data_IF_038239425545
#
_entry.id   IF_038239425545
#
_cell.length_a   1.000
_cell.length_b   1.000
_cell.length_c   1.000
_cell.angle_alpha   90.00
_cell.angle_beta   90.00
_cell.angle_gamma   90.00
#
_symmetry.space_group_name_H-M   'P 1'
#
loop_
_entity.id
_entity.type
_entity.pdbx_description
1 polymer ?
#
# COMPACT_ATOMS: atom_id res chain seq x y z
N UNK A 1 -11.00 -1.67 11.42
CA UNK A 1 -10.87 -3.43 11.06
C UNK A 1 -9.51 -3.67 10.65
N UNK A 2 -8.56 -4.62 10.77
CA UNK A 2 -7.69 -5.22 9.96
C UNK A 2 -8.36 -6.46 9.29
N UNK A 3 -7.34 -6.34 8.08
CA UNK A 3 -7.66 -7.43 7.35
C UNK A 3 -7.03 -8.07 6.51
N UNK A 4 -6.62 -9.48 5.90
CA UNK A 4 -5.86 -9.40 5.15
C UNK A 4 -5.87 -8.84 3.68
N UNK A 5 -4.92 -8.83 2.89
CA UNK A 5 -4.84 -8.73 1.57
C UNK A 5 -3.53 -9.58 0.98
N UNK A 6 -3.56 -9.68 -0.53
CA UNK A 6 -2.57 -10.90 -1.12
C UNK A 6 -1.46 -10.30 -0.91
N UNK A 7 -1.06 -9.11 -0.88
CA UNK A 7 0.29 -8.10 -0.47
C UNK A 7 0.82 -8.01 1.25
N UNK A 8 0.01 -7.36 1.83
CA UNK A 8 -0.02 -7.40 3.66
C UNK A 8 -1.12 -7.06 3.82
N UNK A 9 -1.61 -7.25 5.74
CA UNK A 9 -2.65 -6.98 6.03
C UNK A 9 -2.95 -5.42 6.31
N UNK A 10 -4.23 -5.25 5.65
CA UNK A 10 -4.33 -3.55 5.77
C UNK A 10 -5.31 -3.34 7.19
N UNK A 11 -4.72 -2.10 7.71
CA UNK A 11 -5.90 -1.64 8.77
C UNK A 11 -6.77 -0.66 7.92
N UNK A 12 -8.00 -0.89 8.06
CA UNK A 12 -8.82 -0.40 7.61
C UNK A 12 -9.85 0.70 8.09
N UNK A 13 -9.99 1.77 7.79
CA UNK A 13 -11.42 3.32 8.19
C UNK A 13 -11.72 3.23 7.16
N UNK A 14 -13.12 3.91 6.88
CA UNK A 14 -13.99 4.38 6.29
C UNK A 14 -13.41 5.59 5.32
N UNK A 15 -13.08 5.60 4.39
CA UNK A 15 -12.46 6.68 3.45
C UNK A 15 -13.05 7.72 3.78
N UNK A 16 -14.56 7.92 3.43
CA UNK A 16 -15.67 8.67 3.60
C UNK A 16 -15.58 9.63 5.19
N UNK A 17 -15.72 9.14 5.96
CA UNK A 17 -15.44 9.53 7.34
C UNK A 17 -14.37 10.00 8.03
N UNK A 18 -14.09 11.07 7.96
CA UNK A 18 -13.39 12.40 8.93
C UNK A 18 -12.88 11.77 10.22
N UNK A 19 -13.84 10.91 10.88
CA UNK A 19 -13.61 10.65 12.38
C UNK A 19 -12.78 9.16 12.32
N UNK A 20 -13.17 8.45 11.62
CA UNK A 20 -12.73 6.95 10.97
C UNK A 20 -11.27 7.12 11.15
N UNK A 21 -10.76 8.30 9.83
CA UNK A 21 -9.83 8.23 9.49
C UNK A 21 -8.43 8.83 10.30
N UNK A 22 -9.30 9.93 11.16
CA UNK A 22 -8.58 9.97 12.26
C UNK A 22 -7.98 9.39 13.46
N UNK A 23 -8.83 7.97 13.79
CA UNK A 23 -8.88 6.80 14.39
C UNK A 23 -7.50 6.07 14.02
N UNK A 24 -7.87 5.90 12.83
CA UNK A 24 -6.76 5.56 11.83
C UNK A 24 -5.34 5.98 11.93
N UNK A 25 -5.04 7.19 11.97
CA UNK A 25 -3.54 7.70 11.76
C UNK A 25 -3.20 7.70 13.49
N UNK A 26 -4.45 8.09 14.38
CA UNK A 26 -3.88 7.80 15.90
C UNK A 26 -3.44 6.44 16.71
N UNK A 27 -4.22 5.25 15.97
CA UNK A 27 -3.79 4.05 16.23
C UNK A 27 -2.30 3.42 15.58
N UNK A 28 -2.37 4.08 14.41
CA UNK A 28 -0.75 3.52 13.93
C UNK A 28 0.46 4.29 14.34
N UNK A 29 -0.09 6.07 14.82
CA UNK A 29 0.85 6.79 15.23
C UNK A 29 1.71 7.57 13.92
N UNK A 30 0.83 7.59 12.92
CA UNK A 30 1.01 8.13 11.23
C UNK A 30 0.19 9.95 11.30
N UNK A 31 1.42 10.04 10.44
CA UNK A 31 0.71 11.90 10.23
C UNK A 31 0.27 12.39 9.52
N UNK A 32 -0.73 13.01 9.77
CA UNK A 32 -1.90 13.43 9.16
C UNK A 32 -1.52 13.90 7.31
N UNK A 33 -0.54 14.29 7.13
CA UNK A 33 0.16 14.57 5.69
C UNK A 33 0.60 13.44 5.08
N UNK A 34 0.57 12.07 5.45
CA UNK A 34 1.10 11.30 4.77
C UNK A 34 -0.42 10.41 4.22
N UNK A 35 -0.55 10.30 2.73
CA UNK A 35 -1.62 9.76 2.02
C UNK A 35 -1.88 8.29 2.42
N UNK A 36 -3.15 8.14 2.59
CA UNK A 36 -3.37 6.75 2.35
C UNK A 36 -3.97 5.78 1.31
N UNK A 37 -3.80 5.02 0.67
CA UNK A 37 -4.36 4.07 0.20
C UNK A 37 -5.83 4.00 -0.19
N UNK A 38 -6.89 4.03 -1.23
CA UNK A 38 -8.55 3.77 -1.25
C UNK A 38 -8.38 2.09 -1.78
N UNK A 39 -8.68 1.31 -1.10
CA UNK A 39 -8.94 -0.28 -1.40
C UNK A 39 -10.89 -0.15 -1.80
N UNK A 40 -10.92 -0.54 -2.98
CA UNK A 40 -12.50 -0.85 -3.74
C UNK A 40 -12.64 -2.10 -4.03
N UNK A 41 -14.07 -2.33 -4.13
CA UNK A 41 -14.59 -3.65 -4.57
C UNK A 41 -14.23 -3.89 -5.96
N UNK A 42 -14.57 -2.67 -7.05
CA UNK A 42 -15.06 -3.07 -8.03
C UNK A 42 -14.16 -1.57 -9.15
N UNK A 43 -13.65 -2.16 -9.91
CA UNK A 43 -13.57 -0.64 -10.95
C UNK A 43 -14.38 0.19 -11.22
N UNK A 44 -15.55 -0.26 -11.73
CA UNK A 44 -16.86 0.32 -11.98
C UNK A 44 -17.13 1.42 -10.30
N UNK A 45 -16.44 1.50 -9.41
CA UNK A 45 -16.19 2.40 -7.99
C UNK A 45 -15.63 3.86 -8.37
N UNK A 46 -14.31 3.40 -9.88
CA UNK A 46 -13.66 4.59 -9.84
C UNK A 46 -13.78 5.71 -10.03
N UNK A 47 -14.49 5.97 -10.75
CA UNK A 47 -15.25 7.61 -10.89
C UNK A 47 -15.61 8.08 -9.79
N UNK A 48 -16.20 7.54 -8.53
CA UNK A 48 -16.65 8.28 -7.39
C UNK A 48 -14.84 8.40 -6.52
N UNK A 49 -13.67 8.22 -6.88
CA UNK A 49 -12.66 8.36 -6.15
C UNK A 49 -11.64 9.28 -6.91
N UNK A 50 -12.04 8.94 -8.32
CA UNK A 50 -10.60 9.38 -9.49
C UNK A 50 -11.46 10.43 -10.40
N UNK A 51 -10.98 11.50 -10.96
CA UNK A 51 -10.88 12.27 -12.46
C UNK A 51 -10.41 11.57 -13.74
N UNK A 52 -10.44 11.75 -14.52
CA UNK A 52 -9.15 12.32 -15.41
C UNK A 52 -8.16 10.79 -15.17
N UNK A 53 -9.18 10.15 -15.77
CA UNK A 53 -8.60 8.31 -15.42
C UNK A 53 -7.56 7.92 -17.28
N UNK A 54 -6.72 8.28 -17.29
CA UNK A 54 -5.55 8.40 -18.20
C UNK A 54 -6.07 7.24 -18.75
N UNK A 55 -5.73 7.09 -20.12
CA UNK A 55 -5.55 5.37 -21.08
C UNK A 55 -4.50 4.48 -20.26
N UNK A 56 -3.20 5.16 -19.96
CA UNK A 56 -2.67 4.31 -19.33
C UNK A 56 -2.88 4.00 -18.00
N UNK A 57 -3.71 4.62 -17.26
CA UNK A 57 -4.26 4.21 -15.68
C UNK A 57 -5.02 3.25 -16.38
N UNK A 58 -5.89 3.12 -17.77
CA UNK A 58 -7.17 2.09 -17.78
C UNK A 58 -6.37 0.91 -17.87
N UNK A 59 -5.18 0.61 -19.01
CA UNK A 59 -4.17 -0.19 -19.00
C UNK A 59 -3.76 -1.27 -17.86
N UNK A 60 -3.37 -0.16 -17.26
CA UNK A 60 -3.09 -0.80 -15.88
C UNK A 60 -3.50 -1.81 -15.02
N UNK A 61 -4.78 -0.59 -14.76
CA UNK A 61 -6.61 -1.46 -14.41
C UNK A 61 -6.88 -2.81 -14.68
N UNK A 62 -6.89 -2.67 -16.09
CA UNK A 62 -7.08 -3.79 -16.55
C UNK A 62 -6.42 -4.93 -16.68
N UNK A 63 -5.13 -4.88 -16.54
CA UNK A 63 -3.86 -6.21 -16.61
C UNK A 63 -3.68 -6.32 -14.89
N UNK A 64 -4.02 -5.65 -14.14
CA UNK A 64 -3.43 -5.80 -12.52
C UNK A 64 -4.74 -5.88 -11.49
N UNK A 65 -5.57 -5.37 -11.75
CA UNK A 65 -6.97 -5.32 -11.06
C UNK A 65 -7.95 -6.53 -11.44
N UNK A 66 -8.65 -7.30 -10.25
CA UNK A 66 -7.90 -7.38 -8.76
C UNK A 66 -6.55 -7.94 -8.88
N UNK A 67 -5.81 -7.29 -7.57
CA UNK A 67 -3.90 -7.47 -7.86
C UNK A 67 -3.15 -6.24 -6.66
N UNK A 68 -2.24 -6.90 -7.04
CA UNK A 68 -0.70 -5.94 -6.07
C UNK A 68 -0.56 -4.41 -6.55
N UNK A 69 -1.52 -3.79 -7.51
CA UNK A 69 -1.53 -2.75 -8.12
C UNK A 69 -1.96 -1.50 -7.60
N UNK A 70 -0.99 -0.37 -7.18
CA UNK A 70 -2.00 0.42 -6.83
C UNK A 70 -1.60 1.73 -7.61
N UNK A 71 -2.61 2.18 -8.06
CA UNK A 71 -2.33 3.61 -8.81
C UNK A 71 -2.86 5.02 -8.29
N UNK A 72 -1.46 6.14 -8.95
CA UNK A 72 -1.88 7.15 -8.28
C UNK A 72 -2.62 8.24 -9.22
N UNK A 73 -3.79 8.43 -9.20
CA UNK A 73 -4.74 9.24 -10.31
C UNK A 73 -5.26 10.53 -9.81
N UNK A 74 -5.69 11.77 -10.36
CA UNK A 74 -6.03 13.28 -9.84
C UNK A 74 -7.26 12.54 -9.35
N UNK A 75 -7.50 13.30 -7.99
CA UNK A 75 -8.43 12.93 -6.94
C UNK A 75 -10.04 13.36 -7.49
N UNK A 76 -11.20 13.00 -6.87
CA UNK A 76 -12.23 13.09 -7.56
C UNK A 76 -12.94 14.30 -6.46
N UNK A 77 -13.40 15.49 -6.28
CA UNK A 77 -13.64 16.64 -5.37
C UNK A 77 -14.39 16.10 -4.32
N UNK A 78 -14.86 14.91 -4.27
CA UNK A 78 -15.39 14.13 -2.60
C UNK A 78 -14.44 13.63 -1.90
N UNK A 79 -13.38 13.56 -2.46
CA UNK A 79 -12.05 12.65 -1.72
C UNK A 79 -11.13 14.20 -0.69
N UNK A 80 -11.16 13.86 0.38
CA UNK A 80 -11.23 14.68 1.31
C UNK A 80 -9.77 14.48 1.67
N UNK A 81 -8.82 15.82 2.31
CA UNK A 81 -7.49 16.34 2.46
C UNK A 81 -7.11 14.85 3.26
N UNK A 82 -7.73 14.22 4.23
CA UNK A 82 -7.55 13.03 4.95
C UNK A 82 -6.79 11.97 4.44
N UNK A 83 -7.47 11.86 3.58
CA UNK A 83 -7.10 10.69 2.46
C UNK A 83 -5.74 10.62 1.81
N UNK A 84 -5.85 11.96 1.42
CA UNK A 84 -4.81 12.37 0.18
C UNK A 84 -3.53 13.02 0.89
N UNK A 85 -3.15 13.33 2.15
CA UNK A 85 -2.48 14.27 2.69
C UNK A 85 -2.39 15.79 1.84
N UNK A 86 -3.45 16.49 1.70
CA UNK A 86 -3.58 17.56 0.90
C UNK A 86 -3.01 17.78 -0.51
N UNK A 87 -2.91 16.19 -1.03
CA UNK A 87 -2.20 16.20 -2.46
C UNK A 87 -3.81 16.14 -3.51
N UNK A 88 -3.54 17.08 -4.57
CA UNK A 88 -4.41 16.92 -5.87
C UNK A 88 -4.86 14.98 -6.05
N UNK A 89 -4.51 14.36 -6.21
CA UNK A 89 -3.86 12.67 -6.16
C UNK A 89 -4.24 11.62 -4.92
N UNK A 90 -5.12 10.15 -5.40
CA UNK A 90 -5.09 10.04 -4.26
C UNK A 90 -4.66 8.54 -4.97
N UNK A 91 -4.54 7.60 -3.99
CA UNK A 91 -4.11 6.58 -4.42
C UNK A 91 -4.81 5.26 -4.22
N UNK A 92 -5.09 4.39 -5.20
CA UNK A 92 -6.38 3.54 -5.64
C UNK A 92 -5.65 2.07 -5.50
N UNK A 93 -6.41 0.75 -5.17
CA UNK A 93 -6.40 -0.28 -5.30
C UNK A 93 -7.69 -1.10 -5.16
N UNK A 94 -7.44 -2.42 -5.83
CA UNK A 94 -8.80 -3.06 -5.88
C UNK A 94 -7.89 -4.62 -5.47
N UNK A 95 -8.27 -4.92 -4.38
CA UNK A 95 -7.02 -6.40 -4.17
C UNK A 95 -7.73 -7.60 -4.49
N UNK A 96 -6.53 -8.23 -4.51
CA UNK A 96 -7.37 -9.80 -5.17
C UNK A 96 -7.69 -10.79 -3.78
N UNK A 97 -7.21 -10.41 -2.50
CA UNK A 97 -7.81 -11.30 -1.71
C UNK A 97 -9.30 -11.85 -1.29
N UNK A 98 -9.74 -13.18 -1.21
CA UNK A 98 -11.12 -13.16 -1.34
C UNK A 98 -11.58 -12.37 0.06
N UNK A 99 -11.51 -12.50 1.21
CA UNK A 99 -11.78 -12.12 2.04
C UNK A 99 -11.84 -10.14 2.52
N UNK A 100 -10.86 -9.53 1.55
CA UNK A 100 -10.30 -8.08 1.49
C UNK A 100 -11.51 -8.04 0.59
N UNK A 101 -11.74 -8.73 -0.43
CA UNK A 101 -12.91 -8.43 -1.62
C UNK A 101 -14.53 -8.76 -1.00
N UNK A 102 -14.70 -9.46 -0.22
CA UNK A 102 -16.10 -9.51 0.16
C UNK A 102 -16.57 -8.64 1.41
N UNK A 103 -15.18 -8.16 2.39
CA UNK A 103 -15.25 -7.06 3.04
C UNK A 103 -15.70 -5.58 1.90
N UNK A 104 -15.21 -5.55 1.12
CA UNK A 104 -15.38 -4.03 0.41
C UNK A 104 -16.86 -4.00 -0.20
N UNK A 105 -17.28 -4.98 -0.91
CA UNK A 105 -18.58 -5.30 -1.53
C UNK A 105 -19.59 -5.25 -0.08
N UNK A 106 -19.16 -5.88 0.69
CA UNK A 106 -20.36 -5.56 1.67
C UNK A 106 -20.21 -4.63 2.30
N UNK A 107 -19.07 -3.20 2.52
CA UNK A 107 -19.26 -2.01 2.44
C UNK A 107 -19.60 -1.32 1.88
N UNK A 108 -19.67 -1.21 0.60
CA UNK A 108 -20.50 -1.03 -0.17
C UNK A 108 -19.30 0.83 -0.95
N UNK A 109 -18.11 0.76 -0.06
CA UNK A 109 -17.63 2.24 -0.09
C UNK A 109 -16.22 1.85 -0.10
N UNK A 110 -15.29 3.05 0.01
CA UNK A 110 -13.89 3.31 -0.14
C UNK A 110 -12.86 3.09 1.17
N UNK A 111 -12.40 1.99 1.32
CA UNK A 111 -11.61 1.82 2.31
C UNK A 111 -10.37 2.16 2.31
N UNK A 112 -9.80 3.22 3.18
CA UNK A 112 -8.65 4.31 3.38
C UNK A 112 -7.52 2.77 4.28
N UNK A 113 -6.59 1.78 3.68
CA UNK A 113 -5.99 0.79 4.37
C UNK A 113 -4.84 1.22 3.77
N UNK A 114 -3.80 1.77 5.14
CA UNK A 114 -2.60 1.57 4.96
C UNK A 114 -2.50 -0.02 5.73
N UNK A 115 -1.02 -0.24 5.75
CA UNK A 115 -0.58 -1.86 6.01
C UNK A 115 -0.85 -1.70 7.72
N UNK A 116 -0.89 -2.96 8.02
CA UNK A 116 -1.37 -2.93 9.62
C UNK A 116 -0.54 -3.14 10.60
N UNK A 117 0.48 -2.19 10.79
CA UNK A 117 1.75 -2.24 11.54
C UNK A 117 1.81 -0.45 12.06
N UNK A 118 2.29 -0.09 13.08
CA UNK A 118 2.80 0.76 13.55
C UNK A 118 3.60 1.53 12.49
N UNK A 119 3.46 3.39 12.20
CA UNK A 119 3.92 3.85 11.95
C UNK A 119 5.71 3.55 11.96
N UNK A 120 6.58 3.15 10.06
CA UNK A 120 7.69 3.05 10.21
C UNK A 120 8.13 1.76 10.52
N UNK A 121 7.66 0.96 11.03
CA UNK A 121 7.79 -0.26 11.49
C UNK A 121 7.49 -1.23 10.25
N UNK A 122 7.87 -2.97 10.03
CA UNK A 122 7.86 -3.86 9.59
C UNK A 122 6.49 -3.83 9.54
N UNK A 123 5.91 -4.07 7.84
CA UNK A 123 4.37 -4.32 7.85
C UNK A 123 3.90 -6.20 8.44
N UNK A 124 2.44 -6.11 8.41
CA UNK A 124 1.71 -7.50 9.18
C UNK A 124 1.69 -8.29 8.10
N UNK A 125 1.57 -9.47 7.77
CA UNK A 125 1.52 -10.47 6.90
C UNK A 125 0.78 -11.63 7.13
N UNK A 126 0.56 -11.60 8.50
CA UNK A 126 -0.73 -12.62 9.03
C UNK A 126 -1.35 -11.77 9.91
N UNK A 127 -2.32 -12.33 10.39
CA UNK A 127 -3.51 -12.14 11.68
C UNK A 127 -2.81 -11.98 13.13
N UNK A 128 -1.99 -12.81 13.46
CA UNK A 128 -1.15 -13.05 14.76
C UNK A 128 0.03 -11.77 14.33
N UNK A 129 0.81 -11.22 13.72
CA UNK A 129 1.36 -10.17 13.64
C UNK A 129 0.88 -8.83 14.03
N UNK A 130 -0.37 -8.49 13.41
CA UNK A 130 -1.16 -7.44 13.48
C UNK A 130 -1.73 -7.35 14.77
N UNK A 131 -2.37 -8.99 16.02
CA UNK A 131 -2.64 -8.59 17.11
C UNK A 131 -1.40 -8.30 18.04
N UNK A 132 -0.37 -8.80 17.92
CA UNK A 132 1.09 -8.71 18.78
C UNK A 132 1.53 -7.35 18.21
N UNK A 133 1.25 -6.61 17.27
CA UNK A 133 1.54 -5.00 16.93
C UNK A 133 1.12 -4.18 17.91
N UNK A 134 -0.72 -4.54 17.50
CA UNK A 134 -1.96 -3.17 18.17
C UNK A 134 -2.65 -3.61 19.25
N UNK A 135 -2.67 -5.29 19.86
CA UNK A 135 -3.09 -5.77 20.95
C UNK A 135 -4.63 -5.58 20.91
N UNK A 136 -5.29 -5.29 22.37
CA UNK A 136 -6.45 -4.10 21.43
C UNK A 136 -7.04 -3.18 21.24
N UNK A 137 -5.94 -2.31 20.95
CA UNK A 137 -5.98 -0.93 19.70
C UNK A 137 -6.84 -1.13 18.45
N UNK A 138 -7.03 -2.29 17.97
CA UNK A 138 -7.30 -2.28 17.04
C UNK A 138 -9.17 -3.55 17.17
N UNK A 139 -10.25 -3.08 16.73
CA UNK A 139 -11.69 -3.54 16.84
C UNK A 139 -11.80 -4.82 16.43
N UNK A 140 -11.35 -5.16 15.31
CA UNK A 140 -11.93 -6.49 14.74
C UNK A 140 -10.05 -7.20 13.97
N UNK A 141 -10.06 -7.96 14.04
CA UNK A 141 -8.83 -8.28 12.79
C UNK A 141 -9.97 -9.64 12.35
N UNK A 142 -9.99 -9.77 11.30
CA UNK A 142 -10.30 -10.49 10.40
C UNK A 142 -9.09 -11.69 9.82
N UNK A 143 -8.91 -12.99 10.11
CA UNK A 143 -8.28 -13.51 9.69
C UNK A 143 -8.19 -14.62 8.73
N UNK A 144 -7.24 -13.98 7.35
CA UNK A 144 -7.15 -15.08 5.81
C UNK A 144 -6.07 -15.45 5.96
N UNK A 145 -5.28 -16.05 6.63
CA UNK A 145 -3.83 -16.94 6.86
C UNK A 145 -2.98 -15.77 6.58
N UNK A 146 -1.88 -16.66 5.92
CA UNK A 146 -1.01 -15.48 5.93
C UNK A 146 -0.94 -14.97 4.37
N UNK A 147 -0.45 -13.57 4.15
CA UNK A 147 -0.60 -12.97 2.47
C UNK A 147 0.53 -13.97 1.67
N UNK A 148 0.10 -13.94 0.70
CA UNK A 148 0.98 -14.78 -0.64
C UNK A 148 2.04 -14.03 -1.23
N UNK A 149 2.70 -12.31 -0.90
CA UNK A 149 3.35 -11.87 -1.41
C UNK A 149 4.39 -11.22 -0.39
N UNK A 150 3.74 -10.83 0.64
CA UNK A 150 4.15 -10.56 2.11
C UNK A 150 5.37 -8.85 1.63
N UNK A 151 5.21 -8.67 0.55
CA UNK A 151 5.59 -7.21 0.53
C UNK A 151 4.19 -6.19 -0.25
N UNK A 152 4.45 -4.84 0.02
CA UNK A 152 3.17 -3.93 -0.51
C UNK A 152 3.03 -3.83 -1.75
N UNK A 153 2.72 -3.24 -2.16
CA UNK A 153 1.88 -3.22 -3.53
C UNK A 153 2.84 -2.38 -4.50
N UNK A 154 2.88 -2.47 -5.18
CA UNK A 154 3.84 -1.80 -6.79
C UNK A 154 3.16 -0.26 -6.56
N UNK A 155 3.46 0.65 -6.86
CA UNK A 155 2.63 1.96 -6.58
C UNK A 155 3.37 2.62 -7.94
N UNK A 156 2.06 3.06 -9.12
CA UNK A 156 2.78 3.66 -9.78
C UNK A 156 1.49 5.00 -10.29
N UNK A 157 2.60 6.34 -10.30
CA UNK A 157 1.42 7.52 -10.86
C UNK A 157 1.12 7.30 -12.29
N UNK A 158 -0.79 7.54 -12.33
CA UNK A 158 -0.80 7.05 -13.72
C UNK A 158 -1.66 8.33 -14.27
N UNK A 159 -1.60 9.62 -13.29
CA UNK A 159 -1.63 10.96 -14.00
C UNK A 159 -1.54 11.28 -14.91
N UNK A 160 -0.23 11.25 -15.47
CA UNK A 160 0.37 11.60 -17.15
C UNK A 160 0.16 10.37 -18.22
N UNK A 161 1.06 10.74 -19.34
CA UNK A 161 0.82 9.80 -20.28
C UNK A 161 1.68 8.88 -20.16
N UNK A 162 2.72 8.83 -19.90
CA UNK A 162 3.59 8.00 -19.24
C UNK A 162 3.67 7.61 -17.31
N UNK A 163 3.75 6.28 -17.55
CA UNK A 163 3.84 5.74 -15.69
C UNK A 163 5.00 6.05 -14.78
N UNK A 164 5.01 6.50 -13.80
CA UNK A 164 5.78 6.86 -12.79
C UNK A 164 5.79 5.42 -12.10
N UNK A 165 7.30 4.86 -11.73
CA UNK A 165 6.70 3.89 -11.09
C UNK A 165 7.21 4.82 -9.53
N UNK A 166 6.59 4.73 -8.03
CA UNK A 166 6.53 5.49 -7.02
C UNK A 166 7.41 4.56 -6.22
N UNK A 167 6.80 3.60 -6.07
CA UNK A 167 7.23 2.10 -4.98
C UNK A 167 7.66 1.24 -5.90
N UNK A 168 8.46 0.12 -5.88
CA UNK A 168 8.28 -1.17 -5.93
C UNK A 168 7.97 -1.92 -5.53
N UNK A 169 7.13 -3.09 -5.99
CA UNK A 169 6.53 -4.24 -5.62
C UNK A 169 7.11 -5.93 -6.11
N UNK A 170 5.61 -6.32 -5.81
CA UNK A 170 5.58 -7.74 -6.51
C UNK A 170 5.46 -7.54 -8.17
N UNK A 171 4.78 -6.17 -8.68
CA UNK A 171 5.00 -6.23 -10.35
C UNK A 171 5.95 -5.33 -10.53
N UNK A 172 6.77 -6.17 -11.62
CA UNK A 172 8.11 -5.54 -12.19
C UNK A 172 7.73 -4.36 -12.99
N UNK A 173 8.84 -3.46 -13.23
CA UNK A 173 9.14 -2.30 -13.81
C UNK A 173 8.69 -2.97 -14.88
N UNK A 174 9.13 -3.60 -15.63
CA UNK A 174 8.81 -3.97 -17.10
C UNK A 174 7.77 -4.88 -17.67
N UNK A 175 7.16 -5.22 -16.52
CA UNK A 175 5.67 -5.47 -16.80
C UNK A 175 4.86 -4.47 -16.77
N UNK A 176 5.30 -3.15 -15.77
CA UNK A 176 4.15 -2.26 -16.04
C UNK A 176 3.91 -1.22 -17.55
N UNK A 177 5.96 -1.51 -17.85
CA UNK A 177 6.06 -1.15 -19.21
C UNK A 177 4.93 -1.62 -20.62
N UNK A 178 5.69 -2.80 -20.67
CA UNK A 178 5.06 -3.97 -21.35
C UNK A 178 3.13 -3.55 -21.02
N UNK A 179 2.57 -3.81 -20.07
CA UNK A 179 0.88 -3.54 -20.04
C UNK A 179 0.43 -1.76 -20.67
N UNK A 180 1.69 -0.75 -19.66
CA UNK A 180 0.87 0.21 -20.36
C UNK A 180 1.17 0.97 -21.78
N UNK A 181 2.36 -0.36 -22.33
CA UNK A 181 2.80 0.19 -23.80
C UNK A 181 3.67 1.25 -24.12
N UNK A 182 4.15 2.09 -23.03
CA UNK A 182 5.03 2.87 -22.82
C UNK A 182 5.93 2.55 -21.76
N UNK A 183 7.00 3.53 -22.06
CA UNK A 183 8.79 3.13 -20.94
C UNK A 183 8.04 4.08 -19.52
N UNK A 184 8.87 3.46 -18.60
CA UNK A 184 8.70 4.49 -17.60
C UNK A 184 9.31 5.61 -17.31
N UNK A 185 8.66 6.35 -16.84
CA UNK A 185 9.27 7.89 -16.51
C UNK A 185 10.07 8.13 -15.62
N UNK A 186 10.86 8.62 -14.77
CA UNK A 186 11.50 8.65 -13.59
C UNK A 186 10.65 10.00 -13.02
N UNK A 187 10.75 9.57 -11.47
CA UNK A 187 10.36 10.32 -10.44
C UNK A 187 10.94 11.61 -10.80
N UNK A 188 9.73 13.01 -10.31
CA UNK A 188 10.48 14.34 -9.71
C UNK A 188 10.41 14.60 -8.73
N UNK A 189 10.79 16.02 -8.50
CA UNK A 189 10.27 16.87 -7.16
C UNK A 189 9.14 16.90 -7.49
N UNK A 190 7.91 16.94 -8.51
CA UNK A 190 6.92 16.95 -8.45
C UNK A 190 6.03 15.83 -8.79
N UNK A 191 6.42 14.74 -8.54
CA UNK A 191 5.85 13.48 -8.03
C UNK A 191 5.03 13.21 -7.18
N UNK A 192 3.89 12.82 -6.92
CA UNK A 192 2.79 12.88 -5.91
C UNK A 192 3.38 11.60 -4.83
N UNK A 193 3.53 12.25 -2.98
CA UNK A 193 4.08 11.51 -2.23
C UNK A 193 3.30 10.06 -2.59
N UNK A 194 4.06 9.29 -1.69
CA UNK A 194 3.49 7.76 -1.73
C UNK A 194 3.40 7.20 -0.38
N UNK A 195 2.66 5.62 -0.13
CA UNK A 195 3.24 5.42 1.34
C UNK A 195 4.39 4.71 0.70
N UNK A 196 5.23 5.15 1.99
CA UNK A 196 6.43 3.61 2.27
C UNK A 196 7.45 4.18 1.47
N UNK A 197 7.64 5.89 1.10
CA UNK A 197 8.71 6.54 -0.03
C UNK A 197 9.47 6.93 0.97
N UNK A 198 9.57 6.75 2.44
CA UNK A 198 10.69 7.68 3.19
C UNK A 198 11.89 7.21 3.27
N UNK A 199 12.78 8.34 3.64
CA UNK A 199 14.26 7.54 3.69
C UNK A 199 14.66 6.44 4.65
N UNK A 200 13.86 6.57 5.55
CA UNK A 200 13.45 5.14 7.01
C UNK A 200 12.31 5.03 6.55
N UNK A 201 11.88 3.58 5.97
CA UNK A 201 10.56 3.04 6.49
C UNK A 201 11.04 1.24 6.62
N UNK A 202 9.71 0.84 6.98
CA UNK A 202 9.87 -0.78 7.57
C UNK A 202 11.45 -1.34 7.91
N UNK A 203 11.55 -0.18 9.35
CA UNK A 203 12.85 -0.48 9.85
C UNK A 203 12.30 -1.98 10.53
N UNK A 204 12.78 -3.02 11.27
CA UNK A 204 12.89 -4.07 12.18
C UNK A 204 12.90 -3.63 13.49
N UNK A 205 12.79 -4.10 14.38
CA UNK A 205 13.07 -4.04 15.81
C UNK A 205 14.59 -4.46 16.15
N UNK A 206 15.10 -6.01 14.96
CA UNK A 206 16.12 -6.21 15.12
C UNK A 206 16.75 -5.35 13.72
N UNK A 207 17.90 -5.26 14.40
CA UNK A 207 18.96 -4.60 13.03
C UNK A 207 19.33 -5.38 12.33
N UNK A 208 18.95 -5.02 11.10
CA UNK A 208 19.34 -5.65 10.08
C UNK A 208 20.49 -4.93 8.90
N UNK A 209 21.61 -6.03 8.85
CA UNK A 209 22.87 -5.56 7.71
C UNK A 209 23.16 -6.30 6.48
N UNK A 210 22.96 -5.81 5.64
CA UNK A 210 22.99 -6.18 3.91
C UNK A 210 24.77 -6.04 3.87
N UNK A 211 25.21 -6.90 3.45
CA UNK A 211 26.36 -7.25 2.46
C UNK A 211 26.67 -7.96 1.94
N UNK A 212 27.78 -7.99 1.11
CA UNK A 212 28.24 -9.11 -0.08
C UNK A 212 28.69 -10.46 0.69
N UNK A 213 28.05 -10.98 -0.13
CA UNK A 213 28.20 -12.91 0.02
C UNK A 213 29.50 -13.33 0.93
N UNK A 214 30.72 -12.89 0.48
CA UNK A 214 31.64 -13.51 0.52
C UNK A 214 31.97 -12.54 2.47
N UNK A 215 31.73 -11.30 2.82
CA UNK A 215 31.41 -10.69 3.70
C UNK A 215 30.79 -11.13 4.97
N UNK A 216 29.58 -11.61 4.49
CA UNK A 216 28.63 -12.35 5.41
C UNK A 216 28.99 -13.70 5.83
N UNK A 217 29.53 -14.77 4.71
CA UNK A 217 29.97 -15.92 5.14
C UNK A 217 31.57 -15.67 6.34
N UNK A 218 32.15 -14.83 6.19
CA UNK A 218 33.51 -14.66 7.33
C UNK A 218 32.80 -14.10 8.75
N UNK A 219 31.87 -13.17 8.31
CA UNK A 219 31.37 -12.38 9.58
C UNK A 219 30.80 -13.71 10.67
N UNK A 220 29.39 -14.44 9.63
CA UNK A 220 28.94 -15.70 10.27
C UNK A 220 30.22 -16.50 11.04
N UNK A 221 31.10 -17.01 10.27
CA UNK A 221 32.02 -17.70 10.84
C UNK A 221 32.90 -17.56 12.00
N UNK A 222 32.73 -16.33 12.51
CA UNK A 222 33.38 -15.37 12.83
C UNK A 222 32.67 -15.47 14.64
N UNK A 223 31.29 -15.12 14.01
CA UNK A 223 30.25 -14.56 14.99
C UNK A 223 30.18 -17.01 15.71
N UNK A 224 29.78 -17.96 15.06
CA UNK A 224 29.75 -19.50 15.16
C UNK A 224 30.90 -19.18 16.06
N UNK A 225 32.30 -18.89 16.32
CA UNK A 225 33.31 -19.22 16.90
C UNK A 225 33.33 -18.37 18.54
N UNK A 226 32.82 -17.63 18.35
CA UNK A 226 32.41 -16.93 19.81
C UNK A 226 30.96 -16.57 20.59
N UNK A 227 30.16 -17.74 20.35
CA UNK A 227 29.30 -18.56 20.85
C UNK A 227 28.94 -19.60 21.02
#
# INVERSE_FOLDING_TARGET
VAFPTETVYGLGADAGNPDALAKLYSVKGRPTDHPVIVHLADAAQLGEWAREITPVAQKLARKFWPGPLTLILKRAPRVGDAVTGGQDTVGIRIPSHAIAHALLEKFGGGVAAPSANRFGRVSATTAAHVRQEFGDGVDLVLDGGASDVGIESTIVDATGAAPVLLRPGHISAREIEEAAGAPLALPTAHSPRAPGTLAAHYAPATPLLVMESDLLRELAATLTRQG
#
